data_IF_789640158655
#
_entry.id   IF_789640158655
#
_cell.length_a   1.000
_cell.length_b   1.000
_cell.length_c   1.000
_cell.angle_alpha   90.00
_cell.angle_beta   90.00
_cell.angle_gamma   90.00
#
_symmetry.space_group_name_H-M   'P 1'
#
loop_
_entity.id
_entity.type
_entity.pdbx_description
1 polymer ?
#
# COMPACT_ATOMS: atom_id res chain seq x y z
N UNK A 1 -100.19 50.80 21.43
CA UNK A 1 -99.81 52.05 20.90
C UNK A 1 -100.13 52.91 22.53
N UNK A 2 -98.70 53.29 22.95
CA UNK A 2 -98.29 54.08 24.26
C UNK A 2 -98.08 55.61 24.07
N UNK A 3 -99.18 56.16 24.80
CA UNK A 3 -99.01 57.98 24.12
C UNK A 3 -98.86 58.82 25.46
N UNK A 4 -98.33 59.37 25.47
CA UNK A 4 -98.25 60.78 27.36
C UNK A 4 -97.28 61.97 27.40
N UNK A 5 -97.12 62.85 27.94
CA UNK A 5 -96.25 64.04 27.91
C UNK A 5 -94.32 63.00 28.81
N UNK A 6 -93.57 64.10 28.39
CA UNK A 6 -92.47 63.19 29.55
C UNK A 6 -92.27 63.31 30.87
N UNK A 7 -92.15 62.42 31.23
CA UNK A 7 -91.89 62.10 32.60
C UNK A 7 -93.31 61.15 33.23
N UNK A 8 -94.13 60.99 32.57
CA UNK A 8 -95.56 60.94 32.88
C UNK A 8 -95.69 59.30 33.07
N UNK A 9 -94.40 58.01 32.75
CA UNK A 9 -94.13 56.64 33.24
C UNK A 9 -94.49 55.79 31.68
N UNK A 10 -94.41 56.59 30.88
CA UNK A 10 -94.59 56.23 29.57
C UNK A 10 -93.31 54.47 29.25
N UNK A 11 -92.29 54.69 29.71
CA UNK A 11 -91.17 54.23 29.60
C UNK A 11 -91.08 53.16 31.13
N UNK A 12 -91.62 53.71 31.94
CA UNK A 12 -91.93 52.73 33.67
C UNK A 12 -92.87 51.62 32.98
N UNK A 13 -94.10 51.81 32.01
CA UNK A 13 -94.75 50.63 31.35
C UNK A 13 -93.90 49.64 30.98
N UNK A 14 -93.27 50.22 30.19
CA UNK A 14 -92.11 49.37 29.05
C UNK A 14 -91.30 48.41 30.07
N UNK A 15 -90.66 49.01 30.97
CA UNK A 15 -90.02 48.50 32.40
C UNK A 15 -90.60 47.25 32.92
N UNK A 16 -92.11 48.22 33.23
CA UNK A 16 -92.94 46.58 33.94
C UNK A 16 -93.45 45.57 32.47
N UNK A 17 -93.66 45.72 31.74
CA UNK A 17 -94.16 44.78 30.79
C UNK A 17 -92.29 43.59 30.77
N UNK A 18 -91.17 44.34 30.45
CA UNK A 18 -90.34 43.32 30.55
C UNK A 18 -89.95 42.63 32.23
N UNK A 19 -90.08 43.25 32.68
CA UNK A 19 -89.99 42.58 34.65
C UNK A 19 -91.15 41.33 34.59
N UNK A 20 -92.09 41.88 33.96
CA UNK A 20 -93.12 40.97 34.69
C UNK A 20 -93.31 39.55 33.66
N UNK A 21 -92.68 39.72 32.62
CA UNK A 21 -92.17 38.67 31.62
C UNK A 21 -90.89 37.92 31.95
N UNK A 22 -90.16 38.15 33.46
CA UNK A 22 -89.07 37.63 33.51
C UNK A 22 -88.06 38.55 32.87
N UNK A 23 -87.67 39.16 32.15
CA UNK A 23 -87.33 40.08 31.40
C UNK A 23 -85.78 40.07 32.80
N UNK A 24 -84.45 40.57 32.80
CA UNK A 24 -83.22 41.08 33.30
C UNK A 24 -83.58 42.32 33.73
N UNK A 25 -83.26 42.79 35.17
CA UNK A 25 -82.75 44.08 35.18
C UNK A 25 -81.81 44.83 34.25
N UNK A 26 -80.68 44.40 33.74
CA UNK A 26 -79.52 44.71 32.95
C UNK A 26 -80.03 44.83 31.61
N UNK A 27 -80.95 44.59 31.28
CA UNK A 27 -81.98 44.97 29.69
C UNK A 27 -82.39 46.09 30.23
N UNK A 28 -83.08 46.85 31.12
CA UNK A 28 -83.60 48.08 30.85
C UNK A 28 -82.86 49.39 31.17
N UNK A 29 -81.69 48.84 32.12
CA UNK A 29 -80.52 49.98 31.82
C UNK A 29 -80.59 51.06 32.88
N UNK A 30 -81.76 50.87 33.69
CA UNK A 30 -82.16 51.70 34.73
C UNK A 30 -81.76 51.50 36.36
N UNK A 31 -81.50 50.49 36.39
CA UNK A 31 -80.63 49.82 37.52
C UNK A 31 -80.61 48.66 38.01
N UNK A 32 -79.90 48.09 38.31
CA UNK A 32 -79.30 46.34 38.33
C UNK A 32 -80.36 45.76 39.68
N UNK A 33 -81.03 46.33 40.97
CA UNK A 33 -81.77 45.75 41.54
C UNK A 33 -83.35 45.83 41.32
N UNK A 34 -84.42 44.96 41.79
CA UNK A 34 -85.59 44.87 41.17
C UNK A 34 -86.38 46.11 42.19
N UNK A 35 -85.96 46.34 43.12
CA UNK A 35 -86.47 47.29 44.28
C UNK A 35 -86.21 49.06 43.67
N UNK A 36 -85.69 49.35 42.83
CA UNK A 36 -85.22 50.61 42.24
C UNK A 36 -86.77 50.64 40.93
N UNK A 37 -87.43 49.67 40.88
CA UNK A 37 -88.83 50.14 39.95
C UNK A 37 -89.84 49.90 40.81
N UNK A 38 -89.77 50.54 41.74
CA UNK A 38 -90.99 50.41 42.98
C UNK A 38 -90.87 52.10 42.98
N UNK A 39 -92.33 52.42 43.08
CA UNK A 39 -92.93 53.76 43.23
C UNK A 39 -92.29 54.12 44.16
N UNK A 40 -91.26 55.42 44.38
CA UNK A 40 -90.90 56.28 45.29
C UNK A 40 -91.56 56.37 46.69
N UNK A 41 -91.33 56.12 47.59
CA UNK A 41 -91.93 55.73 48.88
C UNK A 41 -93.04 55.03 48.74
N UNK A 42 -93.03 53.98 48.07
CA UNK A 42 -93.45 52.88 48.41
C UNK A 42 -92.53 51.54 49.34
N UNK A 43 -93.02 50.65 49.96
CA UNK A 43 -92.38 49.84 50.14
C UNK A 43 -92.14 48.63 49.34
N UNK A 44 -93.47 48.88 48.19
CA UNK A 44 -93.81 47.19 47.59
C UNK A 44 -94.39 47.24 46.48
N UNK A 45 -94.49 46.78 45.49
CA UNK A 45 -94.85 47.06 44.49
C UNK A 45 -95.41 45.46 43.54
N UNK A 46 -96.30 45.51 42.57
CA UNK A 46 -96.79 44.72 41.78
C UNK A 46 -97.22 44.95 40.54
N UNK A 47 -96.88 43.42 39.88
CA UNK A 47 -96.92 44.05 38.15
C UNK A 47 -97.93 42.52 37.94
N UNK A 48 -98.80 42.72 37.19
CA UNK A 48 -99.80 41.74 36.74
C UNK A 48 -99.74 41.88 35.13
N UNK A 49 -99.43 40.89 34.54
CA UNK A 49 -99.29 41.13 32.78
C UNK A 49 -100.52 39.64 32.54
N UNK A 50 -101.87 40.07 31.96
CA UNK A 50 -102.57 39.52 31.48
C UNK A 50 -102.57 38.71 29.78
N UNK A 51 -101.98 37.42 29.81
CA UNK A 51 -101.47 37.32 28.76
C UNK A 51 -102.37 36.00 28.44
N UNK A 52 -103.76 36.21 28.73
CA UNK A 52 -104.30 34.50 28.93
C UNK A 52 -103.57 33.64 29.43
N UNK A 53 -102.89 33.72 30.74
CA UNK A 53 -102.40 33.10 31.41
C UNK A 53 -102.26 34.03 32.57
N UNK A 54 -102.79 33.75 34.29
CA UNK A 54 -102.86 34.46 34.89
C UNK A 54 -101.93 34.44 36.65
N UNK A 55 -101.70 35.88 36.89
CA UNK A 55 -100.36 35.64 37.82
C UNK A 55 -100.88 36.88 39.10
N UNK A 56 -100.13 36.26 39.99
CA UNK A 56 -100.19 37.54 41.38
C UNK A 56 -99.26 37.59 42.31
N UNK A 57 -98.69 38.61 42.56
CA UNK A 57 -98.08 39.37 44.26
C UNK A 57 -96.96 38.92 44.46
N UNK A 58 -96.01 39.52 44.61
CA UNK A 58 -95.16 40.51 45.62
C UNK A 58 -94.09 40.05 46.65
N UNK A 59 -93.69 38.94 46.33
CA UNK A 59 -92.61 39.15 46.76
C UNK A 59 -91.59 38.00 45.79
N UNK A 60 -90.92 38.32 44.14
CA UNK A 60 -90.89 37.10 43.67
C UNK A 60 -91.27 36.31 43.39
N UNK A 61 -92.62 36.37 43.86
CA UNK A 61 -93.42 34.60 43.96
C UNK A 61 -93.97 34.65 42.55
N UNK A 62 -93.58 34.12 41.82
CA UNK A 62 -94.22 33.79 40.75
C UNK A 62 -95.48 32.44 40.05
N UNK A 63 -95.85 33.33 40.02
CA UNK A 63 -97.55 32.20 39.65
C UNK A 63 -97.78 31.95 38.49
N UNK A 64 -98.50 31.38 37.59
CA UNK A 64 -99.17 30.53 36.35
C UNK A 64 -100.43 30.21 37.08
N UNK A 65 -101.28 30.85 36.12
CA UNK A 65 -102.48 30.25 36.21
C UNK A 65 -103.31 29.96 37.84
N UNK A 66 -102.99 31.22 38.54
CA UNK A 66 -103.37 31.14 40.10
C UNK A 66 -102.32 29.94 41.14
N UNK A 67 -101.23 29.82 40.44
CA UNK A 67 -100.78 28.51 40.86
C UNK A 67 -99.63 28.81 41.33
N UNK A 68 -98.51 28.88 42.44
CA UNK A 68 -97.05 29.52 43.07
C UNK A 68 -96.17 28.19 41.77
N UNK A 69 -95.60 29.23 41.21
CA UNK A 69 -94.32 28.16 40.32
C UNK A 69 -92.77 29.13 40.70
N UNK A 70 -91.92 28.58 39.92
CA UNK A 70 -90.57 29.13 39.54
C UNK A 70 -90.56 29.90 38.49
N UNK A 71 -89.26 30.89 38.69
CA UNK A 71 -89.24 31.99 37.68
C UNK A 71 -89.19 31.26 36.04
N UNK A 72 -88.30 30.32 36.70
CA UNK A 72 -87.89 28.98 35.58
C UNK A 72 -89.25 28.58 34.94
N UNK A 73 -90.24 27.98 35.55
CA UNK A 73 -91.71 28.03 34.58
C UNK A 73 -91.87 28.91 33.63
N UNK A 74 -92.33 30.17 34.17
CA UNK A 74 -92.36 31.51 33.40
C UNK A 74 -91.42 31.65 32.05
N UNK A 75 -90.09 31.91 32.67
CA UNK A 75 -89.06 31.77 31.71
C UNK A 75 -89.95 30.60 30.35
N UNK A 76 -90.44 29.07 30.32
CA UNK A 76 -90.27 28.27 29.78
C UNK A 76 -91.69 28.38 29.01
N UNK A 77 -92.95 28.95 29.99
CA UNK A 77 -94.01 29.48 28.83
C UNK A 77 -93.79 30.93 28.08
N UNK A 78 -92.98 31.85 28.61
CA UNK A 78 -92.48 32.89 27.63
C UNK A 78 -91.59 32.60 26.72
N UNK A 79 -90.78 31.60 26.63
CA UNK A 79 -90.29 30.76 25.85
C UNK A 79 -90.61 30.17 24.42
N UNK A 80 -91.89 29.42 25.26
CA UNK A 80 -93.47 28.96 24.23
C UNK A 80 -93.86 29.83 23.30
N UNK A 81 -94.10 30.84 24.22
CA UNK A 81 -94.51 32.15 23.16
C UNK A 81 -94.06 32.69 22.13
N UNK A 82 -92.74 32.35 22.18
CA UNK A 82 -91.64 33.02 21.67
C UNK A 82 -91.11 34.55 21.90
N UNK A 83 -91.30 35.15 22.78
CA UNK A 83 -91.48 36.13 23.66
C UNK A 83 -90.39 36.14 24.18
N UNK A 84 -89.37 37.27 23.70
CA UNK A 84 -87.65 37.51 24.13
C UNK A 84 -87.36 38.53 24.11
N UNK A 85 -88.26 38.96 25.54
CA UNK A 85 -87.26 40.27 26.26
C UNK A 85 -85.96 40.67 26.37
N UNK A 86 -85.45 39.66 26.07
CA UNK A 86 -84.02 39.63 26.30
C UNK A 86 -82.99 40.01 24.81
N UNK A 87 -83.52 39.85 23.86
CA UNK A 87 -83.16 40.23 22.70
C UNK A 87 -83.68 41.80 22.10
N UNK A 88 -82.68 42.67 21.88
CA UNK A 88 -83.15 43.72 21.43
C UNK A 88 -83.98 44.04 20.23
N UNK A 89 -83.97 43.18 19.42
CA UNK A 89 -84.32 43.14 18.17
C UNK A 89 -85.91 43.32 18.26
N UNK A 90 -86.34 42.18 19.15
CA UNK A 90 -87.66 41.82 19.50
C UNK A 90 -88.46 43.15 21.01
N UNK A 91 -87.11 43.32 21.45
CA UNK A 91 -87.93 44.05 23.06
C UNK A 91 -86.25 45.37 23.16
N UNK A 92 -86.92 46.65 22.66
CA UNK A 92 -85.84 47.70 22.50
C UNK A 92 -86.41 48.86 23.89
N UNK A 93 -85.53 48.62 24.89
CA UNK A 93 -85.87 49.91 25.77
C UNK A 93 -85.25 50.67 25.55
N UNK A 94 -85.58 52.39 25.97
CA UNK A 94 -85.63 53.44 25.65
C UNK A 94 -83.51 53.51 25.96
N UNK A 95 -83.64 52.83 27.12
CA UNK A 95 -82.07 53.08 27.55
C UNK A 95 -80.96 52.57 26.72
N UNK A 96 -81.62 51.15 26.17
CA UNK A 96 -80.64 50.76 25.34
C UNK A 96 -80.49 50.51 24.03
N UNK A 97 -80.79 51.79 22.99
CA UNK A 97 -81.33 52.22 22.06
C UNK A 97 -79.95 52.44 21.16
N UNK A 98 -78.74 53.03 22.14
CA UNK A 98 -77.12 52.60 21.96
C UNK A 98 -76.48 51.14 22.18
N UNK A 99 -76.97 50.14 22.23
CA UNK A 99 -76.44 49.09 22.33
C UNK A 99 -76.83 48.41 21.07
N UNK A 100 -78.05 48.61 21.14
CA UNK A 100 -78.44 48.21 19.70
C UNK A 100 -77.64 48.67 18.70
N UNK A 101 -77.66 49.86 18.32
CA UNK A 101 -76.39 50.34 17.51
C UNK A 101 -75.29 50.14 17.13
N UNK A 102 -74.75 49.38 18.63
CA UNK A 102 -73.11 48.98 18.46
C UNK A 102 -73.44 47.28 18.07
N UNK A 103 -74.01 46.74 18.12
CA UNK A 103 -74.29 44.92 17.60
C UNK A 103 -73.49 45.16 16.26
N UNK A 104 -72.52 44.26 16.04
CA UNK A 104 -72.39 43.61 15.01
C UNK A 104 -73.15 43.49 14.14
N UNK A 105 -72.46 43.17 12.63
CA UNK A 105 -73.57 42.85 11.57
C UNK A 105 -74.29 40.88 11.93
N UNK A 106 -73.03 40.82 12.38
CA UNK A 106 -73.01 38.88 12.61
C UNK A 106 -74.36 38.81 13.79
N UNK A 107 -73.81 39.49 15.07
CA UNK A 107 -75.16 39.34 15.95
C UNK A 107 -76.15 39.69 16.01
N UNK A 108 -76.23 40.95 15.21
CA UNK A 108 -77.77 41.14 14.39
C UNK A 108 -78.34 40.38 13.57
N UNK A 109 -77.49 39.47 12.58
CA UNK A 109 -78.19 38.80 12.24
C UNK A 109 -78.61 37.46 13.23
N UNK A 110 -77.70 37.15 14.04
CA UNK A 110 -78.14 35.89 15.05
C UNK A 110 -79.42 36.47 15.78
N UNK A 111 -79.36 37.71 16.57
CA UNK A 111 -80.51 38.75 16.94
C UNK A 111 -81.66 38.05 16.36
N UNK A 112 -81.50 38.95 14.83
CA UNK A 112 -83.07 38.73 13.77
C UNK A 112 -83.53 37.26 13.53
N UNK A 113 -82.82 36.46 12.94
CA UNK A 113 -82.59 35.18 13.43
C UNK A 113 -83.10 34.42 14.56
N UNK A 114 -83.32 34.47 15.57
CA UNK A 114 -84.01 34.24 16.70
C UNK A 114 -85.38 35.10 17.07
N UNK A 115 -85.13 36.54 16.70
CA UNK A 115 -86.51 36.95 17.05
C UNK A 115 -87.82 36.75 15.76
N UNK A 116 -87.41 36.54 14.46
CA UNK A 116 -88.34 36.81 13.51
C UNK A 116 -88.34 35.76 12.11
N UNK A 117 -87.34 34.40 12.78
CA UNK A 117 -86.92 33.30 11.65
C UNK A 117 -87.57 32.35 12.58
N UNK A 118 -87.62 31.30 11.77
CA UNK A 118 -88.57 29.54 12.28
C UNK A 118 -87.77 29.73 13.56
N UNK A 119 -88.37 28.73 14.32
CA UNK A 119 -87.64 28.40 15.59
C UNK A 119 -86.21 27.25 14.78
N UNK A 120 -86.46 26.80 14.01
CA UNK A 120 -85.35 25.56 13.18
C UNK A 120 -84.12 26.99 12.74
N UNK A 121 -83.88 28.19 12.09
CA UNK A 121 -82.98 28.95 11.39
C UNK A 121 -82.06 29.07 11.84
N UNK A 122 -82.04 29.63 13.17
CA UNK A 122 -80.99 29.57 13.97
C UNK A 122 -80.06 28.32 14.25
N UNK A 123 -81.02 27.34 14.49
CA UNK A 123 -80.00 26.11 14.68
C UNK A 123 -79.57 25.99 13.11
N UNK A 124 -80.05 26.20 12.46
CA UNK A 124 -79.89 25.34 10.94
C UNK A 124 -78.00 26.40 11.08
N UNK A 125 -78.33 27.90 11.02
CA UNK A 125 -77.19 28.48 11.21
C UNK A 125 -75.72 27.78 12.20
N UNK A 126 -76.32 27.69 13.47
CA UNK A 126 -75.32 27.11 14.44
C UNK A 126 -74.86 25.66 13.82
N UNK A 127 -75.45 24.77 13.17
CA UNK A 127 -74.90 23.82 12.57
C UNK A 127 -74.23 24.24 11.28
N UNK A 128 -74.12 24.74 10.49
CA UNK A 128 -73.55 25.40 9.39
C UNK A 128 -71.94 25.90 9.83
N UNK A 129 -72.13 26.59 10.85
CA UNK A 129 -70.72 27.32 11.97
C UNK A 129 -70.14 26.38 12.24
N UNK A 130 -70.56 24.80 12.66
CA UNK A 130 -70.26 23.60 13.01
C UNK A 130 -69.60 22.82 11.92
N UNK A 131 -70.31 23.19 10.53
CA UNK A 131 -70.08 22.29 9.66
C UNK A 131 -68.61 22.73 9.22
N UNK A 132 -68.27 23.87 8.93
CA UNK A 132 -67.18 24.88 8.50
C UNK A 132 -66.08 24.76 9.31
N UNK A 133 -65.96 24.51 10.44
CA UNK A 133 -65.16 24.02 11.53
C UNK A 133 -64.45 22.62 11.43
N UNK A 134 -65.50 21.84 11.45
CA UNK A 134 -65.02 20.46 11.14
C UNK A 134 -64.46 20.11 9.73
N UNK A 135 -65.28 20.89 9.06
CA UNK A 135 -64.39 20.58 7.63
C UNK A 135 -62.86 21.51 7.29
N UNK A 136 -62.87 22.22 8.16
CA UNK A 136 -61.26 23.11 8.26
C UNK A 136 -60.45 22.22 8.87
N UNK A 137 -61.11 21.29 9.95
CA UNK A 137 -59.85 20.53 10.63
C UNK A 137 -59.47 19.83 9.67
N UNK A 138 -60.41 18.72 9.09
CA UNK A 138 -60.72 17.56 8.00
C UNK A 138 -59.77 18.36 6.76
N UNK A 139 -59.73 19.80 6.47
CA UNK A 139 -58.89 20.11 5.19
C UNK A 139 -57.23 20.04 5.66
N UNK A 140 -56.97 20.08 6.82
CA UNK A 140 -55.66 20.39 7.75
C UNK A 140 -55.12 18.80 8.20
N UNK A 141 -55.67 18.24 8.41
CA UNK A 141 -55.67 16.62 8.39
C UNK A 141 -55.40 16.05 7.12
N UNK A 142 -55.86 16.54 6.19
CA UNK A 142 -55.55 15.61 5.38
C UNK A 142 -54.39 16.75 4.31
N UNK A 143 -53.81 17.66 4.28
CA UNK A 143 -52.53 18.30 4.44
C UNK A 143 -51.86 17.67 4.92
N UNK A 144 -51.58 17.37 5.96
CA UNK A 144 -50.22 16.80 7.28
C UNK A 144 -50.27 15.67 6.77
N UNK A 145 -51.48 14.75 6.38
CA UNK A 145 -51.21 13.45 5.80
C UNK A 145 -50.67 13.15 4.52
N UNK A 146 -50.68 14.07 3.53
CA UNK A 146 -50.51 14.19 2.37
C UNK A 146 -48.84 14.44 2.87
N UNK A 147 -48.14 15.27 3.36
CA UNK A 147 -47.17 15.73 3.57
C UNK A 147 -46.36 14.45 4.06
N UNK A 148 -47.20 14.16 5.09
CA UNK A 148 -46.45 12.73 5.85
C UNK A 148 -46.11 11.27 4.76
N UNK A 149 -47.20 11.17 3.54
CA UNK A 149 -47.27 10.40 2.60
C UNK A 149 -46.06 10.29 1.95
N UNK A 150 -45.88 11.72 1.27
CA UNK A 150 -44.49 12.03 0.55
C UNK A 150 -43.39 11.83 1.05
N UNK A 151 -43.22 12.42 2.24
CA UNK A 151 -41.84 12.00 3.02
C UNK A 151 -41.35 10.28 3.34
N UNK A 152 -42.63 9.77 3.89
CA UNK A 152 -42.73 8.35 3.77
C UNK A 152 -42.33 7.76 2.28
N UNK A 153 -42.72 8.03 1.16
CA UNK A 153 -42.42 7.83 -0.19
C UNK A 153 -41.13 8.09 -0.16
N UNK A 154 -40.66 9.28 0.08
CA UNK A 154 -38.87 9.52 -0.80
C UNK A 154 -38.41 8.99 0.38
N UNK A 155 -38.44 8.38 1.93
CA UNK A 155 -37.96 7.46 2.79
C UNK A 155 -37.72 6.21 2.33
N UNK A 156 -38.93 5.41 2.06
CA UNK A 156 -38.88 3.87 1.05
C UNK A 156 -38.30 4.16 0.18
N UNK A 157 -37.89 4.90 -1.15
CA UNK A 157 -36.98 4.95 -2.40
C UNK A 157 -35.88 5.11 -1.63
N UNK A 158 -35.37 5.51 -0.92
CA UNK A 158 -33.99 5.65 -0.11
C UNK A 158 -33.70 4.27 0.13
N UNK A 159 -34.41 3.82 0.96
CA UNK A 159 -34.11 2.14 2.08
C UNK A 159 -33.75 0.99 0.87
N UNK A 160 -34.92 1.37 -0.64
CA UNK A 160 -35.09 0.47 -1.62
C UNK A 160 -33.39 0.39 -1.91
N UNK A 161 -32.87 1.55 -2.47
CA UNK A 161 -31.40 1.47 -3.00
C UNK A 161 -30.73 1.25 -1.81
N UNK A 162 -30.65 1.26 -0.67
CA UNK A 162 -29.61 0.55 0.45
C UNK A 162 -30.01 -1.64 0.90
N UNK A 163 -31.28 -1.50 0.41
CA UNK A 163 -31.04 -2.81 0.39
C UNK A 163 -30.96 -3.72 -1.01
N UNK A 164 -30.55 -3.28 -1.98
CA UNK A 164 -30.27 -3.69 -3.34
C UNK A 164 -28.74 -3.63 -2.81
N UNK A 165 -28.03 -2.40 -2.13
CA UNK A 165 -26.63 -2.45 -2.15
C UNK A 165 -26.20 -3.67 -1.00
N UNK A 166 -26.73 -3.81 -0.56
CA UNK A 166 -26.83 -5.17 0.77
C UNK A 166 -26.66 -6.35 0.05
N UNK A 167 -27.76 -6.46 -0.33
CA UNK A 167 -27.53 -7.72 -1.40
C UNK A 167 -26.94 -7.76 -2.55
N UNK A 168 -26.68 -6.77 -3.00
CA UNK A 168 -25.12 -6.71 -4.16
C UNK A 168 -23.80 -7.28 -2.72
N UNK A 169 -23.58 -6.12 -2.32
CA UNK A 169 -22.36 -6.62 -1.22
C UNK A 169 -22.40 -8.34 -0.89
N UNK A 170 -23.45 -8.93 -0.13
CA UNK A 170 -23.55 -10.02 0.24
C UNK A 170 -23.34 -10.99 -1.26
N UNK A 171 -23.79 -10.78 -2.21
CA UNK A 171 -23.40 -11.72 -3.56
C UNK A 171 -21.92 -11.79 -3.84
N UNK A 172 -21.74 -10.32 -3.70
CA UNK A 172 -20.21 -10.36 -3.51
C UNK A 172 -19.08 -11.12 -2.57
N UNK A 173 -19.13 -10.96 -1.52
CA UNK A 173 -19.25 -11.66 -0.48
C UNK A 173 -19.01 -13.21 -0.83
N UNK A 174 -20.10 -13.38 -0.86
CA UNK A 174 -20.35 -15.36 -0.92
C UNK A 174 -19.37 -15.69 -2.25
N UNK A 175 -19.54 -14.77 -2.83
CA UNK A 175 -18.47 -15.68 -4.18
C UNK A 175 -16.77 -15.29 -4.03
N UNK A 176 -16.89 -14.16 -3.25
CA UNK A 176 -15.34 -14.34 -2.60
C UNK A 176 -14.68 -15.40 -1.85
N UNK A 177 -15.74 -15.58 -0.93
CA UNK A 177 -15.89 -17.06 -0.23
C UNK A 177 -15.14 -18.17 -1.16
N UNK A 178 -16.28 -18.72 -1.86
CA UNK A 178 -15.95 -19.24 -3.06
C UNK A 178 -14.50 -19.34 -4.18
N UNK A 179 -14.36 -18.18 -4.64
CA UNK A 179 -13.27 -17.74 -4.91
C UNK A 179 -12.19 -17.89 -4.25
N UNK A 180 -11.84 -18.06 -3.08
CA UNK A 180 -10.94 -17.87 -2.14
C UNK A 180 -10.73 -19.57 -1.91
N UNK A 181 -11.68 -20.09 -1.95
CA UNK A 181 -11.99 -21.86 -1.68
C UNK A 181 -11.49 -22.36 -3.22
N UNK A 182 -11.07 -21.87 -4.62
CA UNK A 182 -11.08 -21.96 -5.42
C UNK A 182 -9.70 -21.90 -5.23
N UNK A 183 -8.83 -20.88 -5.47
CA UNK A 183 -7.06 -19.97 -5.43
C UNK A 183 -6.51 -20.71 -5.06
N UNK A 184 -6.48 -22.04 -4.33
CA UNK A 184 -5.40 -23.22 -4.08
C UNK A 184 -5.79 -24.27 -5.51
N UNK A 185 -6.84 -24.67 -5.99
CA UNK A 185 -7.09 -25.93 -6.85
C UNK A 185 -6.34 -25.42 -7.87
N UNK A 186 -7.09 -23.81 -8.36
CA UNK A 186 -6.20 -23.22 -9.94
C UNK A 186 -4.33 -23.15 -9.23
N UNK A 187 -4.06 -22.48 -8.48
CA UNK A 187 -2.27 -22.34 -8.28
C UNK A 187 -1.72 -24.39 -8.52
N UNK A 188 -2.57 -25.11 -7.31
CA UNK A 188 -1.99 -26.41 -8.02
C UNK A 188 -2.35 -27.54 -9.33
N UNK A 189 -3.24 -26.50 -10.18
CA UNK A 189 -3.38 -27.13 -11.09
C UNK A 189 -2.59 -26.99 -12.47
N UNK A 190 -1.98 -25.38 -11.93
CA UNK A 190 -1.08 -24.07 -12.42
C UNK A 190 0.35 -25.02 -13.06
N UNK A 191 0.78 -25.26 -11.26
CA UNK A 191 2.19 -25.73 -10.71
C UNK A 191 2.15 -27.08 -11.20
N UNK A 192 1.02 -28.01 -11.15
CA UNK A 192 1.28 -29.00 -11.94
C UNK A 192 1.53 -29.54 -13.31
N UNK A 193 0.72 -28.65 -14.15
CA UNK A 193 1.23 -28.22 -15.91
C UNK A 193 2.44 -28.20 -15.72
N UNK A 194 3.34 -27.24 -15.12
CA UNK A 194 4.50 -26.44 -14.91
C UNK A 194 5.21 -27.92 -14.86
N UNK A 195 5.51 -28.23 -13.81
CA UNK A 195 6.03 -29.63 -13.35
C UNK A 195 6.14 -30.75 -14.08
N UNK A 196 4.70 -31.21 -14.76
CA UNK A 196 4.85 -32.25 -16.25
C UNK A 196 5.50 -31.68 -17.07
N UNK A 197 5.26 -30.05 -17.83
CA UNK A 197 5.82 -29.63 -18.86
C UNK A 197 7.73 -29.84 -18.49
N UNK A 198 8.69 -29.28 -17.39
CA UNK A 198 9.66 -29.59 -16.86
C UNK A 198 10.17 -31.14 -16.99
N UNK A 199 9.30 -31.99 -16.18
CA UNK A 199 9.85 -33.45 -16.31
C UNK A 199 10.29 -33.43 -17.78
N UNK A 200 9.15 -33.73 -18.67
CA UNK A 200 9.07 -33.68 -20.17
C UNK A 200 10.66 -33.37 -20.68
N UNK A 201 10.80 -32.14 -20.89
CA UNK A 201 12.12 -31.50 -20.93
C UNK A 201 13.08 -32.18 -20.46
N UNK A 202 13.12 -32.47 -19.34
CA UNK A 202 14.42 -33.15 -18.45
C UNK A 202 14.13 -34.48 -18.77
N UNK A 203 13.56 -35.54 -19.40
CA UNK A 203 13.12 -36.53 -19.78
C UNK A 203 14.48 -36.82 -20.96
N UNK A 204 13.73 -35.76 -21.58
CA UNK A 204 14.13 -35.35 -23.45
C UNK A 204 15.54 -34.82 -23.24
N UNK A 205 16.61 -34.32 -22.35
CA UNK A 205 17.79 -33.84 -22.45
C UNK A 205 17.97 -34.91 -21.62
N UNK A 206 17.56 -35.41 -20.55
CA UNK A 206 18.03 -37.28 -20.25
C UNK A 206 18.38 -38.23 -20.91
N UNK A 207 17.59 -38.42 -22.19
CA UNK A 207 17.57 -39.09 -23.36
C UNK A 207 18.99 -38.94 -24.44
N UNK A 208 18.85 -37.33 -24.17
CA UNK A 208 20.04 -36.97 -25.18
C UNK A 208 21.23 -37.05 -24.64
N UNK A 209 21.24 -36.58 -23.56
CA UNK A 209 22.85 -36.90 -22.64
C UNK A 209 23.41 -38.53 -22.62
N UNK A 210 22.29 -39.49 -22.40
CA UNK A 210 22.46 -40.83 -22.71
C UNK A 210 23.16 -41.15 -24.00
N UNK A 211 22.20 -40.53 -25.17
CA UNK A 211 22.56 -41.05 -26.37
C UNK A 211 24.13 -40.34 -27.02
N UNK A 212 24.44 -38.98 -26.39
CA UNK A 212 25.83 -38.62 -26.35
C UNK A 212 26.93 -39.20 -25.94
N UNK A 213 26.42 -39.65 -25.02
CA UNK A 213 27.81 -40.38 -23.94
C UNK A 213 27.50 -42.09 -24.22
N UNK A 214 26.60 -42.46 -25.18
CA UNK A 214 26.79 -43.69 -25.75
C UNK A 214 27.53 -43.63 -26.76
N UNK A 215 26.96 -42.33 -27.75
CA UNK A 215 28.42 -41.93 -28.87
C UNK A 215 29.42 -41.80 -28.47
N UNK A 216 29.71 -41.18 -27.47
CA UNK A 216 31.41 -40.56 -27.43
C UNK A 216 32.20 -41.72 -26.79
N UNK A 217 31.59 -42.81 -26.17
CA UNK A 217 32.44 -44.50 -24.93
C UNK A 217 33.20 -44.95 -26.25
N UNK A 218 32.99 -45.25 -27.04
CA UNK A 218 34.27 -45.69 -28.05
C UNK A 218 35.78 -44.22 -28.55
N UNK A 219 34.78 -43.09 -28.59
CA UNK A 219 35.79 -42.10 -28.29
C UNK A 219 36.98 -41.96 -27.20
N UNK A 220 35.93 -41.95 -26.24
CA UNK A 220 36.83 -41.78 -25.09
C UNK A 220 37.73 -42.86 -24.42
N UNK A 221 37.08 -44.20 -24.70
CA UNK A 221 38.18 -45.43 -24.75
C UNK A 221 39.45 -45.31 -25.83
N UNK A 222 39.36 -44.55 -26.89
CA UNK A 222 40.50 -44.37 -28.05
C UNK A 222 41.61 -43.08 -27.49
N UNK A 223 40.90 -42.39 -26.89
CA UNK A 223 41.53 -41.00 -25.74
C UNK A 223 42.18 -42.20 -24.56
N UNK A 224 41.37 -42.21 -23.81
CA UNK A 224 42.22 -43.03 -22.94
C UNK A 224 43.61 -44.11 -23.15
N UNK A 225 43.50 -44.49 -24.76
CA UNK A 225 44.28 -45.50 -24.82
C UNK A 225 45.48 -44.95 -25.53
N UNK A 226 45.29 -43.73 -25.90
CA UNK A 226 46.15 -43.06 -26.93
C UNK A 226 47.02 -42.28 -25.95
N UNK A 227 46.39 -41.84 -24.49
CA UNK A 227 46.85 -41.37 -23.03
C UNK A 227 48.00 -42.47 -22.46
N UNK A 228 47.39 -43.37 -22.36
CA UNK A 228 47.79 -44.77 -21.86
C UNK A 228 49.03 -44.85 -22.71
N UNK A 229 49.55 -44.79 -23.86
CA UNK A 229 50.74 -45.18 -25.07
C UNK A 229 51.03 -43.61 -24.89
N UNK A 230 50.67 -42.77 -25.07
CA UNK A 230 51.73 -41.48 -24.44
C UNK A 230 52.52 -41.61 -23.53
N UNK A 231 51.78 -41.83 -22.23
CA UNK A 231 52.36 -41.32 -21.03
C UNK A 231 53.77 -42.21 -20.96
N UNK A 232 54.24 -43.55 -21.31
CA UNK A 232 55.21 -43.68 -21.41
C UNK A 232 56.48 -43.78 -22.11
N UNK A 233 56.02 -42.50 -23.18
CA UNK A 233 56.80 -41.70 -24.35
C UNK A 233 57.34 -40.48 -24.10
N UNK A 234 56.45 -39.99 -22.68
CA UNK A 234 56.67 -38.68 -22.08
C UNK A 234 57.31 -38.58 -20.86
N UNK A 235 57.73 -40.42 -20.55
CA UNK A 235 58.27 -40.38 -19.50
C UNK A 235 59.50 -40.76 -20.20
N UNK A 236 59.93 -41.28 -21.33
CA UNK A 236 61.19 -41.23 -21.79
C UNK A 236 61.63 -40.27 -22.03
N UNK A 237 60.88 -39.16 -22.91
CA UNK A 237 61.11 -37.89 -23.51
C UNK A 237 61.51 -36.89 -22.25
N UNK A 238 60.97 -36.95 -20.85
CA UNK A 238 61.84 -36.55 -19.66
C UNK A 238 62.82 -37.06 -19.55
N UNK A 239 63.38 -38.48 -19.51
CA UNK A 239 64.11 -39.34 -18.99
C UNK A 239 65.64 -38.66 -20.19
N UNK A 240 65.21 -38.77 -21.44
CA UNK A 240 66.00 -38.20 -22.38
C UNK A 240 66.62 -36.71 -21.93
N UNK A 241 65.91 -35.97 -21.66
CA UNK A 241 65.56 -34.59 -21.62
C UNK A 241 66.94 -34.30 -20.52
N UNK A 242 66.45 -34.84 -18.89
CA UNK A 242 67.30 -35.05 -18.02
C UNK A 242 68.69 -36.12 -17.92
N UNK A 243 68.94 -36.90 -19.29
CA UNK A 243 69.96 -37.26 -19.25
C UNK A 243 71.07 -36.18 -20.31
N UNK A 244 70.20 -35.53 -21.41
CA UNK A 244 70.90 -34.49 -21.74
C UNK A 244 71.19 -32.92 -21.19
N UNK A 245 70.50 -32.97 -19.79
CA UNK A 245 71.10 -32.10 -18.94
C UNK A 245 71.95 -32.32 -18.52
N UNK A 246 72.18 -33.72 -17.66
CA UNK A 246 73.57 -34.31 -17.20
C UNK A 246 74.76 -34.19 -18.20
N UNK A 247 74.97 -34.96 -19.38
CA UNK A 247 75.46 -34.23 -20.00
C UNK A 247 76.01 -33.39 -20.41
N UNK A 248 75.35 -32.10 -20.60
CA UNK A 248 76.00 -31.08 -20.76
C UNK A 248 76.20 -30.71 -19.26
N UNK A 249 76.10 -30.82 -18.24
CA UNK A 249 76.59 -30.52 -16.99
C UNK A 249 78.17 -31.02 -17.26
N UNK A 250 78.11 -32.18 -17.33
CA UNK A 250 79.78 -33.02 -18.03
C UNK A 250 80.79 -32.03 -18.67
N UNK A 251 79.87 -31.67 -19.80
CA UNK A 251 80.77 -31.62 -21.02
C UNK A 251 81.00 -29.49 -20.37
N UNK A 252 80.06 -29.07 -20.06
CA UNK A 252 80.39 -27.54 -18.87
C UNK A 252 81.72 -28.00 -18.36
N UNK A 253 81.49 -28.91 -17.40
CA UNK A 253 82.57 -28.98 -16.56
C UNK A 253 83.96 -29.29 -17.19
N UNK A 254 83.59 -30.40 -17.76
CA UNK A 254 85.35 -30.29 -19.21
C UNK A 254 85.70 -29.27 -19.51
N UNK A 255 84.70 -28.65 -20.39
CA UNK A 255 84.79 -27.12 -20.84
C UNK A 255 85.71 -26.45 -19.82
N UNK A 256 85.33 -26.09 -18.55
CA UNK A 256 85.88 -25.65 -17.27
C UNK A 256 87.30 -25.89 -16.72
N UNK A 257 87.82 -27.08 -17.11
CA UNK A 257 88.75 -27.65 -16.85
C UNK A 257 89.49 -27.61 -18.14
N UNK A 258 89.40 -27.42 -19.05
CA UNK A 258 90.29 -26.93 -20.30
C UNK A 258 90.50 -25.75 -20.29
N UNK A 259 89.89 -24.75 -19.82
CA UNK A 259 90.24 -23.42 -19.52
C UNK A 259 90.97 -23.31 -18.14
N UNK A 260 91.03 -23.63 -17.65
CA UNK A 260 91.92 -23.80 -16.41
C UNK A 260 93.01 -24.58 -17.17
N UNK A 261 93.69 -25.41 -17.67
CA UNK A 261 94.42 -26.19 -18.35
C UNK A 261 95.29 -24.81 -19.38
N UNK A 262 94.26 -24.62 -20.00
CA UNK A 262 94.75 -23.19 -20.85
C UNK A 262 95.37 -22.32 -20.23
N UNK A 263 94.86 -21.94 -19.14
CA UNK A 263 95.40 -20.76 -18.39
C UNK A 263 96.48 -20.67 -17.52
N UNK A 264 96.78 -21.98 -17.18
CA UNK A 264 98.27 -22.75 -16.62
C UNK A 264 99.59 -22.99 -17.89
N UNK A 265 99.33 -23.38 -18.79
CA UNK A 265 100.18 -23.64 -19.79
C UNK A 265 100.38 -22.07 -20.26
N UNK A 266 99.52 -21.18 -20.61
CA UNK A 266 99.93 -19.57 -20.84
C UNK A 266 100.73 -19.12 -19.61
N UNK A 267 100.56 -18.97 -18.74
CA UNK A 267 101.33 -18.83 -17.51
C UNK A 267 102.83 -18.87 -17.96
N UNK A 268 103.33 -20.85 -17.98
CA UNK A 268 104.30 -21.36 -18.59
C UNK A 268 104.69 -20.34 -19.91
N UNK A 269 104.26 -20.96 -20.55
CA UNK A 269 104.37 -19.90 -22.05
C UNK A 269 105.54 -18.21 -21.67
N UNK A 270 104.42 -17.75 -20.41
CA UNK A 270 105.03 -16.47 -20.35
C UNK A 270 105.81 -16.59 -19.13
N UNK A 271 106.36 -17.46 -18.27
CA UNK A 271 107.64 -17.71 -18.18
C UNK A 271 108.83 -17.96 -18.47
N UNK A 272 108.61 -18.46 -19.52
CA UNK A 272 109.29 -19.34 -20.30
C UNK A 272 110.13 -18.44 -21.19
N UNK A 273 109.30 -17.23 -21.70
CA UNK A 273 109.62 -16.38 -22.30
C UNK A 273 110.46 -15.14 -21.46
N UNK A 274 110.19 -15.09 -20.81
CA UNK A 274 110.62 -13.70 -19.79
C UNK A 274 112.14 -14.91 -19.35
N UNK A 275 112.07 -16.11 -19.08
CA UNK A 275 113.51 -16.53 -18.85
C UNK A 275 114.28 -15.97 -20.50
N UNK A 276 113.95 -16.60 -21.71
CA UNK A 276 114.39 -16.13 -23.30
C UNK A 276 114.98 -14.91 -23.27
N UNK A 277 114.25 -13.75 -23.02
CA UNK A 277 114.93 -12.66 -22.63
C UNK A 277 116.14 -12.43 -22.01
N UNK A 278 116.20 -13.36 -20.81
CA UNK A 278 117.68 -12.69 -19.73
C UNK A 278 118.84 -13.49 -20.33
N UNK A 279 118.37 -14.62 -21.28
CA UNK A 279 119.88 -15.03 -21.88
C UNK A 279 120.48 -14.35 -23.39
N UNK A 280 119.66 -13.34 -23.54
CA UNK A 280 120.14 -12.36 -24.77
C UNK A 280 121.26 -11.06 -24.25
N UNK A 281 121.39 -10.84 -23.58
CA UNK A 281 122.41 -10.02 -23.01
C UNK A 281 123.78 -10.37 -22.64
N UNK A 282 124.75 -11.21 -22.74
CA UNK A 282 126.04 -11.69 -22.80
C UNK A 282 126.97 -11.31 -24.30
N UNK A 283 128.32 -11.10 -24.22
CA UNK A 283 129.61 -10.38 -25.20
C UNK A 283 130.19 -12.00 -25.43
N UNK A 284 130.35 -11.43 -26.79
CA UNK A 284 131.07 -12.57 -28.16
C UNK A 284 131.89 -13.61 -27.64
N UNK A 285 131.70 -14.88 -27.96
CA UNK A 285 131.99 -15.55 -27.21
C UNK A 285 133.31 -16.62 -28.76
N UNK A 286 133.53 -15.70 -29.19
CA UNK A 286 134.25 -15.78 -30.61
C UNK A 286 135.86 -16.00 -30.61
N UNK A 287 136.68 -15.70 -29.30
CA UNK A 287 137.87 -15.72 -28.87
C UNK A 287 138.27 -16.98 -28.48
N UNK A 288 136.74 -17.81 -27.83
CA UNK A 288 137.51 -19.32 -26.79
C UNK A 288 136.99 -19.98 -27.98
N UNK A 289 136.13 -20.14 -28.66
CA UNK A 289 135.85 -21.41 -30.05
C UNK A 289 137.89 -21.06 -30.65
N UNK A 290 138.19 -20.26 -31.00
CA UNK A 290 139.42 -20.92 -31.81
C UNK A 290 140.78 -21.00 -31.02
N UNK A 291 140.88 -20.52 -30.14
CA UNK A 291 141.63 -21.51 -28.91
C UNK A 291 141.77 -23.01 -28.43
N UNK A 292 140.25 -23.29 -28.38
CA UNK A 292 140.00 -24.50 -28.49
C UNK A 292 140.49 -25.28 -29.60
N UNK A 293 139.65 -24.99 -30.60
CA UNK A 293 140.00 -25.24 -32.57
C UNK A 293 142.47 -25.32 -32.58
N UNK A 294 142.68 -24.64 -32.14
CA UNK A 294 144.65 -24.59 -32.14
C UNK A 294 145.16 -25.94 -30.81
N UNK A 295 144.16 -26.43 -29.76
CA UNK A 295 144.12 -27.63 -29.13
C UNK A 295 143.63 -28.83 -30.28
N UNK A 296 143.04 -28.72 -30.65
CA UNK A 296 142.39 -29.85 -31.55
C UNK A 296 143.15 -30.06 -32.82
N UNK A 297 144.05 -29.22 -33.26
CA UNK A 297 145.21 -29.22 -34.36
C UNK A 297 146.27 -30.27 -33.91
N UNK A 298 146.95 -29.59 -32.71
CA UNK A 298 147.86 -30.16 -32.30
C UNK A 298 147.73 -31.48 -31.16
N UNK A 299 146.72 -32.56 -31.11
CA UNK A 299 146.01 -33.43 -30.42
C UNK A 299 145.48 -34.50 -31.76
N UNK A 300 145.80 -33.70 -33.25
CA UNK A 300 146.05 -34.52 -34.20
C UNK A 300 146.83 -35.22 -34.43
N UNK A 301 147.90 -33.75 -34.79
CA UNK A 301 149.58 -34.50 -35.22
C UNK A 301 150.60 -34.99 -34.08
N UNK A 302 149.65 -34.72 -32.53
CA UNK A 302 150.59 -36.21 -31.83
C UNK A 302 149.76 -37.11 -32.27
N UNK A 303 148.61 -37.58 -32.61
CA UNK A 303 147.65 -38.97 -32.86
C UNK A 303 148.34 -39.27 -34.44
N UNK A 304 148.61 -38.55 -35.06
CA UNK A 304 149.45 -38.87 -36.63
C UNK A 304 150.70 -39.60 -35.79
N UNK A 305 151.82 -38.90 -35.27
CA UNK A 305 152.97 -38.92 -35.04
C UNK A 305 152.84 -40.78 -34.03
N UNK A 306 151.85 -41.06 -33.20
CA UNK A 306 152.07 -41.95 -32.48
C UNK A 306 151.38 -43.05 -33.31
N UNK A 307 150.64 -42.87 -34.78
CA UNK A 307 150.63 -43.77 -35.83
C UNK A 307 151.46 -44.48 -36.55
N UNK A 308 152.60 -43.54 -36.71
CA UNK A 308 153.55 -43.51 -37.43
C UNK A 308 154.64 -44.53 -36.43
N UNK A 309 154.76 -44.26 -35.29
CA UNK A 309 155.50 -45.15 -34.26
C UNK A 309 155.13 -46.70 -34.42
N UNK A 310 153.94 -47.30 -34.52
CA UNK A 310 153.21 -48.18 -34.68
C UNK A 310 153.38 -49.22 -35.99
N UNK A 311 153.25 -48.05 -37.39
CA UNK A 311 153.88 -48.92 -38.60
C UNK A 311 155.23 -49.43 -38.66
N UNK A 312 156.21 -48.75 -37.90
CA UNK A 312 157.84 -49.13 -38.12
C UNK A 312 158.21 -50.04 -37.22
N UNK A 313 157.49 -50.30 -36.02
CA UNK A 313 157.77 -51.14 -35.42
C UNK A 313 157.32 -52.67 -35.34
N UNK A 314 156.00 -52.60 -36.61
CA UNK A 314 155.78 -53.79 -36.95
C UNK A 314 156.38 -54.40 -38.51
N UNK A 315 157.18 -53.20 -38.91
CA UNK A 315 158.41 -53.64 -39.81
C UNK A 315 159.40 -54.06 -39.42
N UNK A 316 160.13 -53.62 -38.62
CA UNK A 316 161.41 -54.13 -37.58
C UNK A 316 160.75 -55.65 -37.31
N UNK A 317 159.11 -56.00 -36.79
CA UNK A 317 159.16 -57.37 -36.23
C UNK A 317 159.08 -58.80 -37.26
N UNK A 318 158.36 -58.33 -38.27
CA UNK A 318 158.26 -59.22 -39.98
C UNK A 318 159.54 -59.05 -40.14
N UNK A 319 160.79 -58.35 -40.30
CA UNK A 319 161.88 -58.80 -40.64
C UNK A 319 162.91 -59.44 -40.02
N UNK A 320 163.06 -59.16 -38.70
CA UNK A 320 163.71 -60.03 -37.57
C UNK A 320 163.01 -61.65 -37.53
N UNK A 321 161.59 -61.54 -38.12
CA UNK A 321 161.60 -62.97 -38.29
C UNK A 321 162.08 -63.89 -39.38
N UNK A 322 162.41 -63.36 -40.19
CA UNK A 322 162.74 -63.88 -41.92
C UNK A 322 164.46 -64.09 -41.94
N UNK A 323 165.15 -63.26 -40.84
CA UNK A 323 166.42 -63.54 -40.36
C UNK A 323 166.79 -64.73 -39.74
N UNK A 324 165.53 -65.73 -39.37
CA UNK A 324 166.07 -66.95 -37.93
C UNK A 324 165.55 -68.13 -38.46
N UNK A 325 165.50 -68.09 -39.65
CA UNK A 325 165.62 -69.50 -40.64
C UNK A 325 166.29 -69.84 -41.83
N UNK A 326 167.66 -69.69 -42.14
CA UNK A 326 168.61 -70.35 -42.28
C UNK A 326 169.59 -70.91 -41.52
N UNK A 327 169.57 -72.61 -41.57
CA UNK A 327 171.03 -73.20 -41.12
C UNK A 327 170.83 -73.66 -39.72
N UNK A 328 170.17 -74.78 -39.76
CA UNK A 328 170.32 -76.35 -38.58
C UNK A 328 170.61 -77.42 -39.90
N UNK A 329 171.36 -78.54 -40.02
CA UNK A 329 171.66 -79.40 -40.69
C UNK A 329 171.68 -80.47 -40.47
N UNK A 330 171.28 -81.94 -40.91
CA UNK A 330 171.13 -83.16 -40.64
C UNK A 330 169.87 -84.02 -39.44
N UNK A 331 169.50 -85.32 -40.12
CA UNK A 331 169.31 -85.93 -40.47
C UNK A 331 168.57 -87.03 -40.90
N UNK A 332 168.86 -87.68 -41.97
CA UNK A 332 167.31 -88.66 -41.63
C UNK A 332 167.17 -89.39 -40.54
N UNK A 333 165.80 -90.36 -40.79
CA UNK A 333 165.36 -91.79 -40.97
C UNK A 333 164.22 -91.94 -41.68
N UNK A 334 163.97 -93.01 -42.34
CA UNK A 334 163.01 -93.39 -43.26
C UNK A 334 162.54 -93.12 -43.70
#
# INVERSE_FOLDING_TARGET
MIVGANGTGKSSIVCAICLGLAGKTAILGRGDKVGLYVKRGCNKGFIEIELEIHVENNQSLWMLDGKICSQKAVEEVVKALQIQVGNLCQFLPQEKVGEFAKMSKIELLEATEKSVGPPEMFAYHCELKNFRTKERELENIVKEKASFLEKAKQRNERNKHDVKRYYEKKRHLDVIVLLDQKKPWVEYETTRKELEGVKKERDEAKKQLSALKQGHAPMLKKIQLIENQLKPSEAQIKAKIENIKQTQKIKQFEAADHQKGISNTRRTIDAFKTELAKVTDQPDVTPQINAVNIELRQIREERTKIEGEKSDLRRDKDNLNAETKSEFPTNSVI
#
